data_IF_647007336800
#
_entry.id   IF_647007336800
#
_cell.length_a   1.000
_cell.length_b   1.000
_cell.length_c   1.000
_cell.angle_alpha   90.00
_cell.angle_beta   90.00
_cell.angle_gamma   90.00
#
_symmetry.space_group_name_H-M   'P 1'
#
loop_
_entity.id
_entity.type
_entity.pdbx_description
1 polymer ?
#
# COMPACT_ATOMS: atom_id res chain seq x y z
N UNK A 1 -15.22 -13.75 -4.32
CA UNK A 1 -14.95 -13.26 -4.91
C UNK A 1 -13.56 -14.72 -5.33
N UNK A 2 -13.62 -14.80 -6.40
CA UNK A 2 -12.19 -16.29 -6.42
C UNK A 2 -11.19 -15.52 -7.29
N UNK A 3 -9.99 -15.20 -6.51
CA UNK A 3 -8.71 -15.01 -7.41
C UNK A 3 -7.99 -15.93 -8.26
N UNK A 4 -8.26 -15.70 -9.04
CA UNK A 4 -7.75 -16.39 -10.51
C UNK A 4 -6.03 -15.90 -10.40
N UNK A 5 -5.17 -17.06 -9.58
CA UNK A 5 -4.02 -17.04 -9.63
C UNK A 5 -3.29 -17.23 -10.61
N UNK A 6 -3.56 -17.32 -12.04
CA UNK A 6 -3.27 -17.77 -13.36
C UNK A 6 -2.40 -16.59 -13.63
N UNK A 7 -1.06 -17.02 -14.15
CA UNK A 7 -0.01 -15.76 -13.99
C UNK A 7 0.31 -16.19 -15.31
N UNK A 8 -0.46 -16.83 -16.15
CA UNK A 8 -0.52 -16.95 -17.70
C UNK A 8 -0.50 -15.47 -18.45
N UNK A 9 -0.51 -15.15 -19.61
CA UNK A 9 -1.04 -14.45 -20.73
C UNK A 9 -2.19 -14.32 -20.70
N UNK A 10 -3.23 -13.15 -21.04
CA UNK A 10 -4.35 -13.78 -21.59
C UNK A 10 -4.51 -12.41 -22.36
N UNK A 11 -6.02 -12.85 -23.12
CA UNK A 11 -6.27 -12.15 -24.04
C UNK A 11 -7.05 -11.08 -23.70
N UNK A 12 -6.80 -9.87 -24.46
CA UNK A 12 -7.81 -8.28 -23.85
C UNK A 12 -8.57 -7.68 -25.22
N UNK A 13 -9.76 -8.07 -25.07
CA UNK A 13 -10.37 -7.23 -26.28
C UNK A 13 -10.49 -5.99 -25.99
N UNK A 14 -9.52 -5.02 -26.66
CA UNK A 14 -9.73 -3.13 -26.65
C UNK A 14 -11.06 -3.04 -27.78
N UNK A 15 -10.62 -3.13 -28.93
CA UNK A 15 -11.88 -2.74 -29.71
C UNK A 15 -12.50 -3.65 -30.49
N UNK A 16 -13.67 -4.49 -30.20
CA UNK A 16 -13.97 -5.66 -30.62
C UNK A 16 -14.23 -5.29 -31.92
N UNK A 17 -14.97 -4.24 -32.32
CA UNK A 17 -15.46 -3.87 -33.85
C UNK A 17 -14.30 -3.73 -34.58
N UNK A 18 -13.05 -3.47 -34.30
CA UNK A 18 -12.02 -3.12 -34.79
C UNK A 18 -11.12 -4.68 -35.49
N UNK A 19 -11.72 -5.42 -34.28
CA UNK A 19 -10.50 -6.47 -34.23
C UNK A 19 -9.22 -6.49 -33.06
N UNK A 20 -8.98 -5.38 -32.75
CA UNK A 20 -8.30 -4.54 -32.02
C UNK A 20 -8.11 -5.58 -30.31
N UNK A 21 -6.90 -6.61 -30.57
CA UNK A 21 -6.95 -7.48 -29.14
C UNK A 21 -5.53 -7.40 -28.75
N UNK A 22 -5.50 -7.59 -27.19
CA UNK A 22 -4.19 -7.54 -26.97
C UNK A 22 -3.73 -8.75 -25.81
N UNK A 23 -3.09 -9.66 -26.23
CA UNK A 23 -2.19 -10.54 -25.41
C UNK A 23 -1.16 -9.70 -24.35
N UNK A 24 -2.30 -10.24 -23.08
CA UNK A 24 -0.93 -9.49 -21.87
C UNK A 24 -0.88 -10.14 -20.67
N UNK A 25 0.30 -10.11 -20.04
CA UNK A 25 0.52 -10.88 -18.46
C UNK A 25 -0.09 -9.84 -17.43
N UNK A 26 0.08 -10.61 -16.36
CA UNK A 26 -1.00 -10.03 -15.08
C UNK A 26 -0.22 -9.32 -14.67
N UNK A 27 -0.61 -7.65 -14.82
CA UNK A 27 0.04 -6.57 -14.06
C UNK A 27 0.17 -6.93 -12.26
N UNK A 28 1.34 -8.08 -12.07
CA UNK A 28 1.53 -8.13 -10.67
C UNK A 28 1.98 -6.43 -9.92
N UNK A 29 2.02 -6.95 -8.62
CA UNK A 29 2.58 -5.90 -7.65
C UNK A 29 3.69 -5.32 -7.93
N UNK A 30 4.58 -6.48 -8.74
CA UNK A 30 6.21 -5.92 -8.85
C UNK A 30 6.63 -5.70 -9.77
N UNK A 31 5.11 -5.55 -10.61
CA UNK A 31 5.12 -5.07 -11.92
C UNK A 31 4.82 -3.29 -11.93
N UNK A 32 3.74 -3.17 -11.27
CA UNK A 32 2.85 -2.03 -11.12
C UNK A 32 3.94 -0.74 -10.21
N UNK A 33 5.06 -1.85 -9.29
CA UNK A 33 6.03 -0.98 -8.00
C UNK A 33 7.05 -0.21 -9.20
N UNK A 34 7.66 -1.70 -10.15
CA UNK A 34 8.63 -1.55 -11.60
C UNK A 34 8.13 -0.08 -11.93
N UNK A 35 7.19 0.26 -12.40
CA UNK A 35 6.36 0.97 -13.08
C UNK A 35 6.00 2.11 -12.64
N UNK A 36 6.00 2.02 -11.32
CA UNK A 36 5.88 3.85 -10.55
C UNK A 36 7.41 4.06 -10.31
N UNK A 37 8.39 3.23 -10.10
CA UNK A 37 9.72 3.54 -10.23
C UNK A 37 10.21 4.53 -11.37
N UNK A 38 9.82 4.33 -12.49
CA UNK A 38 10.14 4.32 -14.01
C UNK A 38 10.47 5.55 -13.96
N UNK A 39 11.99 6.22 -14.56
CA UNK A 39 11.95 7.46 -14.74
C UNK A 39 11.35 9.16 -15.06
N UNK A 40 10.73 8.15 -16.35
CA UNK A 40 9.62 8.57 -17.11
C UNK A 40 8.08 9.38 -16.31
N UNK A 41 8.03 8.74 -15.36
CA UNK A 41 7.08 8.96 -14.40
C UNK A 41 7.72 10.03 -13.18
N UNK A 42 8.48 9.48 -12.89
CA UNK A 42 9.02 10.56 -11.14
C UNK A 42 9.62 11.86 -11.64
N UNK A 43 10.36 12.00 -13.00
CA UNK A 43 10.00 13.37 -13.32
C UNK A 43 8.67 13.81 -13.72
N UNK A 44 8.06 13.57 -14.11
CA UNK A 44 6.62 14.19 -14.53
C UNK A 44 5.27 14.10 -12.96
N UNK A 45 6.01 13.42 -12.06
CA UNK A 45 5.01 13.64 -10.32
C UNK A 45 5.25 14.46 -9.97
N UNK A 46 6.67 14.61 -9.87
CA UNK A 46 7.16 15.86 -8.67
C UNK A 46 6.69 14.79 -6.98
N UNK A 47 5.99 15.56 -6.86
CA UNK A 47 5.07 15.59 -5.15
C UNK A 47 3.76 14.66 -5.68
N UNK A 48 3.20 14.99 -6.78
CA UNK A 48 2.10 14.55 -6.82
C UNK A 48 1.72 13.21 -6.90
N UNK A 49 0.74 12.47 -6.23
CA UNK A 49 0.15 11.64 -5.82
C UNK A 49 -0.54 11.11 -7.34
N UNK A 50 -0.05 10.01 -7.47
CA UNK A 50 -0.43 9.70 -9.07
C UNK A 50 -2.58 9.42 -9.30
N UNK A 51 -3.03 10.17 -9.55
CA UNK A 51 -4.83 10.06 -9.58
C UNK A 51 -5.36 8.77 -10.10
N UNK A 52 -5.63 8.06 -8.97
CA UNK A 52 -6.43 6.62 -9.25
C UNK A 52 -7.22 6.75 -10.51
N UNK A 53 -7.93 7.47 -10.51
CA UNK A 53 -9.01 7.58 -11.22
C UNK A 53 -9.27 7.58 -13.18
N UNK A 54 -9.37 6.28 -13.52
CA UNK A 54 -9.16 6.23 -14.99
C UNK A 54 -10.60 6.51 -14.99
N UNK A 55 -11.07 7.17 -15.66
CA UNK A 55 -12.14 7.75 -16.12
C UNK A 55 -12.11 8.03 -18.03
N UNK A 56 -12.50 7.60 -18.95
CA UNK A 56 -12.57 7.29 -20.34
C UNK A 56 -12.31 9.29 -20.96
N UNK A 57 -11.06 9.49 -21.27
CA UNK A 57 -11.31 10.85 -21.95
C UNK A 57 -10.77 12.18 -20.82
N UNK A 58 -10.53 11.34 -19.58
CA UNK A 58 -9.53 12.04 -18.36
C UNK A 58 -8.86 11.56 -17.95
N UNK A 59 -7.79 10.35 -18.03
CA UNK A 59 -7.16 9.78 -18.31
C UNK A 59 -5.91 11.00 -17.53
N UNK A 60 -4.81 11.60 -16.85
CA UNK A 60 -3.68 12.15 -16.52
C UNK A 60 -2.71 11.91 -17.16
N UNK A 61 -2.16 13.02 -17.44
CA UNK A 61 -0.60 12.41 -17.68
C UNK A 61 0.24 11.74 -17.04
N UNK A 62 0.45 11.34 -16.13
CA UNK A 62 0.65 10.60 -15.45
C UNK A 62 0.12 8.80 -14.97
N UNK A 63 -1.04 8.93 -15.37
CA UNK A 63 -2.16 7.86 -15.60
C UNK A 63 -1.87 7.31 -17.01
N UNK A 64 -1.23 7.97 -18.12
CA UNK A 64 -0.85 7.79 -19.40
C UNK A 64 0.76 7.13 -19.10
N UNK A 65 1.71 7.51 -18.99
CA UNK A 65 3.14 7.34 -18.65
C UNK A 65 3.20 5.94 -18.12
N UNK A 66 2.67 6.18 -16.69
CA UNK A 66 1.97 4.43 -16.17
C UNK A 66 1.57 3.79 -16.66
N UNK A 67 0.89 3.85 -17.61
CA UNK A 67 -0.24 2.94 -18.28
C UNK A 67 0.91 2.06 -19.74
N UNK A 68 1.63 3.60 -20.27
CA UNK A 68 2.80 3.04 -21.37
C UNK A 68 3.58 2.30 -20.53
N UNK A 69 4.28 2.64 -19.11
CA UNK A 69 5.46 1.99 -19.20
C UNK A 69 5.10 0.10 -18.90
N UNK A 70 3.96 0.22 -18.28
CA UNK A 70 3.57 -1.19 -17.68
C UNK A 70 3.20 -1.88 -19.08
N UNK A 71 2.51 -1.05 -20.05
CA UNK A 71 2.19 -1.51 -21.59
C UNK A 71 3.33 -2.51 -22.13
N UNK A 72 4.47 -1.49 -21.94
CA UNK A 72 5.65 -1.76 -22.68
C UNK A 72 6.44 -3.10 -21.65
N UNK A 73 6.10 -3.75 -20.86
CA UNK A 73 6.22 -4.75 -19.94
C UNK A 73 5.22 -5.73 -19.42
N UNK A 74 3.95 -5.62 -20.16
CA UNK A 74 3.05 -6.83 -19.98
C UNK A 74 2.80 -7.26 -21.57
N UNK A 75 2.65 -6.85 -22.59
CA UNK A 75 2.02 -7.17 -24.26
C UNK A 75 3.49 -8.04 -24.35
N UNK A 76 2.82 -9.02 -24.96
CA UNK A 76 3.03 -10.22 -25.40
C UNK A 76 2.70 -10.53 -26.91
N UNK A 77 1.37 -10.55 -27.24
CA UNK A 77 1.19 -10.17 -28.40
C UNK A 77 -0.19 -9.33 -28.71
N UNK A 78 -0.19 -9.33 -30.17
CA UNK A 78 -1.62 -8.08 -30.28
C UNK A 78 -2.69 -9.28 -31.71
N UNK A 79 -3.53 -8.39 -31.96
CA UNK A 79 -4.15 -8.46 -33.15
C UNK A 79 -4.67 -7.61 -33.74
N UNK A 80 -5.06 -7.46 -34.90
CA UNK A 80 -5.51 -5.97 -35.54
C UNK A 80 -4.44 -4.86 -35.57
N UNK A 81 -3.37 -5.22 -35.24
CA UNK A 81 -2.99 -3.87 -35.55
C UNK A 81 -1.21 -4.39 -36.10
N UNK A 82 -1.45 -2.84 -37.54
CA UNK A 82 -1.16 -3.26 -38.67
C UNK A 82 -0.21 -1.61 -38.49
N UNK A 83 0.66 -2.26 -39.79
CA UNK A 83 1.86 -0.85 -40.35
C UNK A 83 1.05 -0.66 -41.60
N UNK A 84 1.65 0.02 -42.03
CA UNK A 84 1.47 0.44 -43.47
C UNK A 84 1.26 -0.09 -44.78
N UNK A 85 1.37 -1.19 -44.69
CA UNK A 85 1.03 -2.60 -45.47
C UNK A 85 0.23 -3.11 -45.38
N UNK A 86 -0.49 -3.55 -44.11
CA UNK A 86 -1.32 -4.44 -43.95
C UNK A 86 -0.59 -5.43 -43.30
N UNK A 87 0.61 -4.96 -42.79
CA UNK A 87 1.53 -5.92 -42.05
C UNK A 87 1.49 -6.05 -40.40
N UNK A 88 1.45 -6.87 -40.22
CA UNK A 88 0.92 -7.23 -38.46
C UNK A 88 2.08 -6.31 -37.97
N UNK A 89 2.09 -5.40 -37.09
CA UNK A 89 3.19 -4.23 -36.53
C UNK A 89 4.03 -5.07 -36.06
N UNK A 90 5.05 -4.96 -35.54
CA UNK A 90 6.44 -5.54 -34.52
C UNK A 90 5.92 -5.13 -33.20
N UNK A 91 6.19 -6.18 -32.36
CA UNK A 91 6.11 -5.76 -30.69
C UNK A 91 7.11 -5.18 -30.55
N UNK A 92 7.62 -3.94 -30.73
CA UNK A 92 8.34 -3.15 -30.33
C UNK A 92 7.93 -1.97 -29.20
N UNK A 93 8.93 -1.19 -28.13
CA UNK A 93 8.42 -0.59 -27.45
C UNK A 93 7.95 1.33 -28.07
N UNK A 94 8.53 1.33 -29.33
CA UNK A 94 7.99 2.27 -30.06
C UNK A 94 6.87 2.29 -30.88
N UNK A 95 6.17 0.98 -31.39
CA UNK A 95 4.94 0.43 -31.43
C UNK A 95 4.30 0.52 -30.54
N UNK A 96 4.49 0.27 -29.76
CA UNK A 96 3.55 0.23 -28.27
C UNK A 96 3.47 1.28 -27.60
N UNK A 97 4.22 2.35 -27.96
CA UNK A 97 3.66 3.81 -27.53
C UNK A 97 2.74 4.12 -28.78
N UNK A 98 3.03 4.42 -29.99
CA UNK A 98 2.50 4.70 -30.91
C UNK A 98 0.89 3.81 -31.30
N UNK A 99 0.91 2.61 -30.71
CA UNK A 99 -0.38 2.13 -30.23
C UNK A 99 -0.97 2.93 -29.41
N UNK A 100 -0.44 3.23 -28.25
CA UNK A 100 -1.28 4.38 -27.10
C UNK A 100 -1.36 5.75 -26.95
N UNK A 101 -0.85 6.31 -28.12
CA UNK A 101 -1.68 7.52 -28.89
C UNK A 101 -2.45 8.02 -29.29
N UNK A 102 -2.91 6.51 -29.81
CA UNK A 102 -4.11 6.44 -30.25
C UNK A 102 -4.93 6.66 -29.14
N UNK A 103 -6.35 8.10 -29.05
CA UNK A 103 -7.41 8.41 -27.56
C UNK A 103 -7.99 7.03 -27.10
N UNK A 104 -8.37 6.32 -28.60
CA UNK A 104 -9.56 5.47 -28.57
C UNK A 104 -9.03 4.04 -27.75
N UNK A 105 -7.71 3.75 -28.34
CA UNK A 105 -6.84 2.77 -27.68
C UNK A 105 -6.15 2.98 -26.59
N UNK A 106 -6.00 4.10 -25.95
CA UNK A 106 -5.34 4.30 -24.89
C UNK A 106 -6.68 4.09 -23.90
N UNK A 107 -7.66 4.98 -24.02
CA UNK A 107 -8.70 4.76 -22.91
C UNK A 107 -9.32 3.16 -22.78
N UNK A 108 -9.03 2.39 -23.97
CA UNK A 108 -9.85 1.40 -23.95
C UNK A 108 -8.91 -0.01 -23.55
N UNK A 109 -7.57 0.29 -23.45
CA UNK A 109 -6.55 -0.24 -22.65
C UNK A 109 -6.60 0.16 -20.92
N UNK A 110 -7.12 1.55 -20.68
CA UNK A 110 -6.95 1.91 -19.74
C UNK A 110 -8.56 1.06 -18.51
N UNK A 111 -9.35 1.53 -19.59
CA UNK A 111 -10.69 0.64 -19.07
C UNK A 111 -10.63 -1.00 -18.53
N UNK A 112 -9.97 -1.51 -19.70
CA UNK A 112 -10.24 -3.12 -19.96
C UNK A 112 -8.93 -4.20 -19.27
N UNK A 113 -8.29 -3.33 -19.37
CA UNK A 113 -6.43 -4.04 -18.85
C UNK A 113 -6.58 -2.84 -17.56
N UNK A 114 -5.93 -1.78 -17.39
CA UNK A 114 -5.42 -1.30 -16.10
C UNK A 114 -6.30 -0.79 -14.69
N UNK A 115 -7.90 -0.70 -15.62
CA UNK A 115 -8.98 -0.52 -13.98
C UNK A 115 -8.84 -1.85 -13.16
N UNK A 116 -8.84 -3.10 -14.19
CA UNK A 116 -8.55 -4.59 -12.97
C UNK A 116 -7.41 -4.40 -12.21
N UNK A 117 -6.24 -4.13 -12.46
CA UNK A 117 -5.04 -4.53 -12.04
C UNK A 117 -4.43 -3.85 -11.12
N UNK A 118 -5.24 -2.14 -11.17
CA UNK A 118 -5.19 -1.42 -10.34
C UNK A 118 -5.78 -1.27 -8.84
N UNK A 119 -7.53 -2.04 -9.49
CA UNK A 119 -8.30 -2.61 -8.22
C UNK A 119 -7.82 -3.78 -7.38
N UNK A 120 -7.09 -4.99 -8.40
CA UNK A 120 -6.52 -6.46 -7.79
C UNK A 120 -5.50 -5.53 -6.99
N UNK A 121 -4.58 -4.56 -7.14
CA UNK A 121 -3.27 -3.75 -6.68
C UNK A 121 -3.66 -3.37 -5.52
N UNK A 122 -5.12 -2.47 -5.13
CA UNK A 122 -5.43 -1.72 -4.02
C UNK A 122 -6.36 -3.20 -3.34
N UNK A 123 -6.82 -4.01 -3.57
CA UNK A 123 -7.42 -5.16 -2.84
C UNK A 123 -6.25 -5.69 -2.13
N UNK A 124 -5.15 -6.50 -2.88
CA UNK A 124 -4.01 -6.95 -2.38
C UNK A 124 -3.27 -5.78 -1.44
N UNK A 125 -2.92 -4.25 -1.32
CA UNK A 125 -2.46 -3.61 -0.39
C UNK A 125 -3.46 -3.33 1.13
N UNK A 126 -4.94 -3.71 0.30
CA UNK A 126 -5.54 -3.31 1.51
C UNK A 126 -6.11 -4.87 2.51
N UNK A 127 -5.54 -6.13 1.78
CA UNK A 127 -5.99 -7.19 2.70
C UNK A 127 -4.54 -7.71 3.47
N UNK A 128 -3.09 -6.67 3.51
CA UNK A 128 -2.20 -6.79 3.91
C UNK A 128 -2.27 -6.29 4.83
N UNK A 129 -3.32 -4.99 5.10
CA UNK A 129 -3.77 -4.01 6.33
C UNK A 129 -4.62 -4.55 7.28
N UNK A 130 -5.21 -6.18 6.82
CA UNK A 130 -6.39 -6.55 7.73
C UNK A 130 -4.80 -7.96 9.01
N UNK A 131 -3.82 -7.37 8.16
CA UNK A 131 -2.88 -8.09 9.46
C UNK A 131 -2.03 -7.23 10.01
N UNK A 132 -2.76 -6.09 10.64
CA UNK A 132 -1.89 -5.16 11.81
C UNK A 132 -2.20 -6.41 12.69
N UNK A 133 -1.27 -6.58 13.58
CA UNK A 133 -1.70 -6.76 15.00
C UNK A 133 -1.61 -5.56 15.49
N UNK A 134 -3.19 -5.88 16.18
CA UNK A 134 -3.75 -4.61 16.87
C UNK A 134 -2.46 -4.22 17.74
N UNK A 135 -2.22 -3.24 17.71
CA UNK A 135 -1.14 -2.09 18.43
C UNK A 135 -2.54 -1.49 19.67
N UNK A 136 -3.58 -2.12 19.64
CA UNK A 136 -4.35 -1.90 20.56
C UNK A 136 -4.05 -2.53 22.15
N UNK A 137 -2.94 -2.37 22.48
CA UNK A 137 -2.46 -2.25 23.97
C UNK A 137 -2.27 -0.87 24.61
N UNK A 138 -3.44 -0.45 25.28
CA UNK A 138 -3.52 0.56 25.91
C UNK A 138 -2.09 0.53 26.72
N UNK A 139 -1.73 1.32 27.02
CA UNK A 139 -0.99 1.67 28.52
C UNK A 139 -1.53 1.60 29.66
N UNK A 140 -2.41 0.80 30.38
CA UNK A 140 -2.70 0.69 31.15
C UNK A 140 -2.51 -0.68 32.51
N UNK A 141 -1.47 0.19 33.15
CA UNK A 141 -1.22 0.06 34.59
C UNK A 141 -0.66 -1.47 34.66
N UNK A 142 0.02 -2.07 34.68
CA UNK A 142 0.40 -3.47 34.88
C UNK A 142 -0.16 -3.29 36.51
N UNK A 143 -0.93 -3.85 37.19
CA UNK A 143 -1.36 -4.21 38.33
C UNK A 143 -0.40 -5.59 38.46
N UNK A 144 0.46 -5.34 39.85
CA UNK A 144 1.29 -6.11 40.36
C UNK A 144 0.61 -7.43 40.66
N UNK A 145 0.67 -8.39 39.98
CA UNK A 145 0.11 -9.91 40.77
C UNK A 145 1.02 -10.65 41.69
N UNK A 146 1.45 -9.81 42.61
CA UNK A 146 2.44 -10.57 43.62
C UNK A 146 1.02 -10.81 44.99
N UNK A 147 0.54 -12.00 45.49
CA UNK A 147 0.10 -12.52 46.47
C UNK A 147 1.30 -12.16 47.36
N UNK A 148 1.20 -11.17 49.00
CA UNK A 148 2.02 -11.59 49.90
C UNK A 148 1.88 -12.38 50.41
N UNK A 149 2.62 -13.37 50.71
CA UNK A 149 2.62 -14.25 52.34
C UNK A 149 1.69 -14.04 53.55
N UNK A 150 1.62 -14.98 54.19
CA UNK A 150 0.60 -14.26 55.16
C UNK A 150 1.85 -14.86 56.85
N UNK A 151 2.15 -13.49 57.53
CA UNK A 151 3.11 -14.44 58.29
C UNK A 151 2.50 -14.42 59.32
N UNK A 152 2.79 -15.31 60.19
CA UNK A 152 2.05 -16.14 61.21
C UNK A 152 2.52 -15.59 62.77
N UNK A 153 1.60 -15.55 63.76
CA UNK A 153 1.81 -15.48 64.53
C UNK A 153 2.01 -14.16 65.75
N UNK A 154 0.88 -13.89 66.59
CA UNK A 154 0.57 -12.69 67.58
C UNK A 154 1.68 -12.84 68.81
N UNK A 155 2.49 -12.24 68.70
CA UNK A 155 3.49 -12.17 70.15
C UNK A 155 2.71 -10.94 71.17
N UNK A 156 2.76 -11.31 72.57
CA UNK A 156 2.28 -10.88 73.29
C UNK A 156 3.09 -9.37 73.85
N UNK A 157 1.17 -8.58 74.38
CA UNK A 157 1.62 -7.46 75.45
C UNK A 157 2.59 -7.73 76.38
N UNK A 158 3.50 -6.24 77.32
CA UNK A 158 3.45 -6.13 78.25
C UNK A 158 4.24 -4.60 78.43
N UNK A 159 3.34 -4.39 79.82
CA UNK A 159 3.25 -2.93 79.86
C UNK A 159 4.58 -2.38 80.17
N UNK A 160 4.28 -1.14 80.68
CA UNK A 160 4.99 0.12 81.82
C UNK A 160 5.32 0.84 81.76
N UNK A 161 5.47 1.80 81.70
CA UNK A 161 5.74 3.42 82.94
C UNK A 161 7.03 3.75 82.42
N UNK A 162 7.04 5.04 82.13
CA UNK A 162 8.07 6.23 82.85
C UNK A 162 7.22 7.57 82.21
N UNK A 163 7.14 8.46 82.92
CA UNK A 163 7.34 9.33 84.18
C UNK A 163 8.84 10.19 83.73
N UNK A 164 8.38 11.56 83.55
CA UNK A 164 9.16 12.73 83.66
C UNK A 164 10.88 12.51 83.68
N UNK A 165 11.16 13.92 83.22
CA UNK A 165 12.33 15.08 83.30
C UNK A 165 12.24 15.91 82.15
N UNK A 166 12.46 17.20 83.29
CA UNK A 166 12.32 18.18 82.50
C UNK A 166 13.90 19.08 82.04
N UNK A 167 13.43 20.48 81.36
CA UNK A 167 14.47 21.43 81.47
C UNK A 167 15.90 21.62 81.12
N UNK A 168 16.21 22.07 79.96
CA UNK A 168 17.37 23.78 79.95
C UNK A 168 17.82 23.89 79.01
N UNK A 169 17.62 25.55 78.06
CA UNK A 169 18.40 26.63 77.70
C UNK A 169 18.94 26.25 76.72
N UNK A 170 19.49 27.59 75.59
CA UNK A 170 18.97 28.80 75.79
C UNK A 170 19.23 29.44 74.74
N UNK A 171 18.83 30.69 73.48
CA UNK A 171 19.78 31.42 73.28
C UNK A 171 19.85 31.86 72.26
N UNK A 172 19.41 32.89 71.44
CA UNK A 172 20.00 33.69 70.09
C UNK A 172 19.16 33.55 68.79
N UNK A 173 18.41 34.35 68.55
CA UNK A 173 18.53 35.87 67.97
C UNK A 173 19.06 36.54 66.74
N UNK A 174 18.88 37.31 66.35
CA UNK A 174 18.98 37.79 65.28
C UNK A 174 19.34 37.59 63.99
N UNK A 175 18.48 38.32 62.81
CA UNK A 175 17.70 39.55 62.42
C UNK A 175 16.98 38.93 61.12
#
# INVERSE_FOLDING_TARGET
>A
MRLDLSLEPKWYDLIPEAGIRVLADPAITDIMDAAREDERLIALAGDEPLSEVIEPGKATRLARVLSLVVAQQVIRDWEGVEEEFGVKAKLTPDHIEAFLQHPQIADAWLLYYMQYWLQVDKDILEEKNVSAPLLSGTSAAAQSIAARAPVNAKTARKNNTSRKARKGVGSGRSS
#
